data_IF_289151569388
#
_entry.id   IF_289151569388
#
_cell.length_a   1.000
_cell.length_b   1.000
_cell.length_c   1.000
_cell.angle_alpha   90.00
_cell.angle_beta   90.00
_cell.angle_gamma   90.00
#
_symmetry.space_group_name_H-M   'P 1'
#
loop_
_entity.id
_entity.type
_entity.pdbx_description
1 polymer ?
#
# COMPACT_ATOMS: atom_id res chain seq x y z
N UNK A 1 -0.48 30.82 14.25
CA UNK A 1 0.53 29.49 14.18
C UNK A 1 1.03 29.58 12.23
N UNK A 2 2.34 29.14 12.02
CA UNK A 2 2.10 29.31 10.36
C UNK A 2 1.35 27.97 10.16
N UNK A 3 0.52 27.33 9.10
CA UNK A 3 0.60 26.17 8.74
C UNK A 3 1.83 25.49 8.06
N UNK A 4 2.32 24.58 8.26
CA UNK A 4 3.77 24.23 8.20
C UNK A 4 3.39 23.67 6.49
N UNK A 5 3.84 24.75 5.47
CA UNK A 5 3.68 24.15 3.90
C UNK A 5 4.48 22.59 3.80
N UNK A 6 3.70 21.20 4.02
CA UNK A 6 4.17 19.79 4.08
C UNK A 6 3.50 19.34 2.80
N UNK A 7 3.82 18.05 2.37
CA UNK A 7 4.00 16.99 1.08
C UNK A 7 3.45 15.74 2.16
N UNK A 8 2.22 15.35 2.04
CA UNK A 8 1.69 13.69 2.73
C UNK A 8 1.72 12.87 1.86
N UNK A 9 2.19 11.90 2.25
CA UNK A 9 2.27 10.50 1.49
C UNK A 9 1.87 9.33 2.09
N UNK A 10 1.10 8.68 1.43
CA UNK A 10 0.38 7.66 1.69
C UNK A 10 1.32 6.64 0.75
N UNK A 11 2.30 6.12 1.20
CA UNK A 11 3.33 5.33 0.67
C UNK A 11 2.66 3.66 0.73
N UNK A 12 1.88 3.22 0.65
CA UNK A 12 1.46 1.83 0.88
C UNK A 12 -0.32 1.95 0.59
N UNK A 13 -0.49 1.93 -1.07
CA UNK A 13 -2.22 1.86 -0.98
C UNK A 13 -2.50 1.11 -1.95
N UNK A 14 -3.10 -0.44 -1.64
CA UNK A 14 -3.44 -1.28 -2.81
C UNK A 14 -4.72 -0.74 -4.14
N UNK A 15 -5.56 0.15 -3.37
CA UNK A 15 -6.71 0.54 -4.38
C UNK A 15 -7.78 -0.87 -4.44
N UNK A 16 -8.31 -0.66 -5.58
CA UNK A 16 -9.09 -1.40 -6.09
C UNK A 16 -8.73 -3.06 -6.18
N UNK A 17 -9.10 -4.48 -5.60
CA UNK A 17 -8.54 -5.50 -5.78
C UNK A 17 -8.66 -5.98 -7.19
N UNK A 18 -9.58 -5.87 -7.56
CA UNK A 18 -9.40 -5.90 -9.27
C UNK A 18 -10.39 -4.89 -9.93
N UNK A 19 -9.92 -4.50 -11.48
CA UNK A 19 -11.12 -3.42 -12.29
C UNK A 19 -12.32 -4.00 -12.57
N UNK A 20 -12.84 -4.77 -11.82
CA UNK A 20 -14.15 -5.66 -12.35
C UNK A 20 -15.18 -4.64 -11.93
N UNK A 21 -16.26 -4.13 -12.81
CA UNK A 21 -17.66 -3.56 -11.93
C UNK A 21 -17.73 -4.09 -10.60
N UNK A 22 -17.60 -5.20 -10.27
CA UNK A 22 -17.85 -6.18 -9.06
C UNK A 22 -17.37 -5.39 -7.94
N UNK A 23 -16.33 -6.15 -8.47
CA UNK A 23 -15.20 -5.62 -7.15
C UNK A 23 -14.87 -3.55 -6.84
N UNK A 24 -15.35 -3.06 -7.86
CA UNK A 24 -15.05 -1.66 -7.69
C UNK A 24 -16.14 -1.32 -7.07
N UNK A 25 -17.71 -1.90 -7.40
CA UNK A 25 -18.89 -1.45 -6.48
C UNK A 25 -19.15 -2.14 -4.94
N UNK A 26 -18.36 -3.13 -4.82
CA UNK A 26 -17.93 -3.73 -3.74
C UNK A 26 -16.47 -2.92 -2.63
N UNK A 27 -16.00 -2.04 -3.23
CA UNK A 27 -15.27 -1.46 -2.47
C UNK A 27 -15.33 -0.02 -2.65
N UNK A 28 -16.66 0.48 -2.71
CA UNK A 28 -16.55 2.08 -2.63
C UNK A 28 -16.27 2.73 -3.95
N UNK A 29 -15.75 2.12 -5.12
CA UNK A 29 -15.79 2.64 -6.30
C UNK A 29 -16.63 2.80 -7.16
N UNK A 30 -17.53 3.72 -7.03
CA UNK A 30 -18.84 4.16 -8.19
C UNK A 30 -18.47 4.26 -9.66
N UNK A 31 -19.17 4.28 -10.14
CA UNK A 31 -19.81 4.39 -11.22
C UNK A 31 -18.42 5.60 -12.18
N UNK A 32 -17.74 5.40 -13.00
CA UNK A 32 -16.71 7.08 -13.50
C UNK A 32 -15.09 6.17 -13.69
N UNK A 33 -15.04 7.08 -13.86
CA UNK A 33 -13.19 7.20 -13.86
C UNK A 33 -12.16 6.85 -12.67
N UNK A 34 -12.01 5.80 -12.53
CA UNK A 34 -11.42 5.28 -10.99
C UNK A 34 -10.34 6.39 -10.61
N UNK A 35 -9.39 6.62 -11.51
CA UNK A 35 -8.24 7.75 -11.37
C UNK A 35 -8.57 8.97 -10.91
N UNK A 36 -10.19 9.87 -11.06
CA UNK A 36 -10.70 10.79 -10.49
C UNK A 36 -11.09 10.95 -9.47
N UNK A 37 -11.06 9.46 -8.78
CA UNK A 37 -12.06 9.04 -7.79
C UNK A 37 -10.78 9.18 -6.36
N UNK A 38 -9.89 8.62 -6.76
CA UNK A 38 -8.57 8.27 -5.79
C UNK A 38 -8.23 10.14 -5.69
N UNK A 39 -7.91 10.34 -6.82
CA UNK A 39 -7.52 11.78 -6.97
C UNK A 39 -8.00 13.06 -6.34
N UNK A 40 -9.90 13.14 -6.62
CA UNK A 40 -10.75 13.57 -5.87
C UNK A 40 -10.43 13.48 -4.03
N UNK A 41 -10.05 12.07 -3.78
CA UNK A 41 -10.18 11.59 -2.74
C UNK A 41 -8.48 12.29 -1.92
N UNK A 42 -7.44 11.97 -2.36
CA UNK A 42 -6.43 12.73 -1.92
C UNK A 42 -6.22 14.05 -1.89
N UNK A 43 -6.84 14.95 -2.62
CA UNK A 43 -7.00 16.48 -2.78
C UNK A 43 -7.98 16.86 -1.91
N UNK A 44 -9.02 15.77 -1.22
CA UNK A 44 -10.01 15.73 -0.23
C UNK A 44 -9.44 15.64 1.11
N UNK A 45 -8.26 15.00 1.31
CA UNK A 45 -7.54 14.43 2.52
C UNK A 45 -6.02 15.19 2.60
N UNK A 46 -5.51 16.25 1.61
CA UNK A 46 -4.60 16.82 1.55
C UNK A 46 -3.78 15.91 1.43
N UNK A 47 -3.68 14.89 0.84
CA UNK A 47 -2.53 13.66 0.07
C UNK A 47 -1.90 14.62 -1.29
N UNK A 48 -0.53 14.42 -1.29
CA UNK A 48 0.41 14.65 -2.45
C UNK A 48 1.30 13.52 -3.46
N UNK A 49 1.51 12.45 -2.22
CA UNK A 49 2.18 11.55 -2.57
C UNK A 49 1.22 10.10 -2.63
N UNK A 50 0.83 9.49 -3.33
CA UNK A 50 0.43 7.97 -3.33
C UNK A 50 1.22 7.19 -3.90
N UNK A 51 1.74 6.08 -3.11
CA UNK A 51 2.62 5.25 -3.80
C UNK A 51 1.10 3.69 -4.05
N UNK A 52 1.09 3.56 -5.61
CA UNK A 52 -0.16 2.74 -6.21
C UNK A 52 0.78 1.51 -6.31
N UNK A 53 0.11 0.20 -5.35
CA UNK A 53 0.84 -1.32 -5.56
C UNK A 53 0.01 -2.13 -6.08
N UNK A 54 1.19 -2.44 -6.97
CA UNK A 54 0.74 -3.57 -7.84
C UNK A 54 1.55 -4.74 -7.03
N UNK A 55 0.57 -5.70 -7.27
CA UNK A 55 0.68 -6.86 -6.02
C UNK A 55 0.24 -8.00 -6.79
N UNK A 56 1.29 -9.22 -7.39
CA UNK A 56 0.46 -10.43 -8.14
C UNK A 56 0.67 -11.67 -6.72
N UNK A 57 -0.11 -12.45 -6.00
CA UNK A 57 -0.34 -13.23 -5.47
C UNK A 57 0.35 -14.38 -5.63
N UNK A 58 0.17 -14.96 -6.88
CA UNK A 58 1.13 -16.25 -7.44
C UNK A 58 0.03 -17.65 -7.16
N UNK A 59 -0.53 -18.12 -7.88
CA UNK A 59 -0.58 -19.82 -7.69
C UNK A 59 0.68 -20.19 -7.60
N UNK A 60 0.72 -20.90 -6.77
CA UNK A 60 2.35 -21.30 -6.40
C UNK A 60 2.79 -22.26 -7.67
N UNK A 61 4.15 -21.47 -7.46
CA UNK A 61 5.47 -22.88 -7.75
C UNK A 61 6.16 -23.20 -9.29
N UNK A 62 4.81 -22.91 -10.35
CA UNK A 62 4.90 -23.50 -11.17
C UNK A 62 5.78 -22.86 -12.15
N UNK A 63 6.33 -21.36 -11.80
CA UNK A 63 7.39 -20.63 -12.92
C UNK A 63 8.26 -19.76 -12.17
N UNK A 64 9.61 -20.28 -11.67
CA UNK A 64 10.43 -19.20 -11.69
C UNK A 64 10.79 -17.68 -12.05
N UNK A 65 10.11 -16.47 -11.20
CA UNK A 65 10.10 -15.17 -11.65
C UNK A 65 8.32 -15.10 -12.63
N UNK A 66 7.36 -15.53 -12.06
CA UNK A 66 6.51 -14.56 -12.74
C UNK A 66 6.57 -12.94 -12.61
N UNK A 67 6.67 -12.36 -13.53
CA UNK A 67 6.75 -11.09 -13.62
C UNK A 67 5.14 -10.11 -13.95
N UNK A 68 4.93 -9.82 -13.52
CA UNK A 68 3.73 -8.84 -13.14
C UNK A 68 3.31 -8.12 -14.90
N UNK A 69 2.78 -8.82 -15.67
CA UNK A 69 2.48 -8.55 -16.82
C UNK A 69 2.01 -7.18 -17.27
N UNK A 70 2.21 -6.11 -17.75
CA UNK A 70 1.91 -4.94 -18.01
C UNK A 70 -0.19 -4.38 -18.26
N UNK A 71 -0.47 -5.36 -18.75
CA UNK A 71 -2.10 -5.41 -19.08
C UNK A 71 -2.59 -6.27 -18.26
N UNK A 72 -1.82 -6.83 -17.19
CA UNK A 72 -2.74 -7.37 -15.87
C UNK A 72 -3.50 -6.78 -15.08
N UNK A 73 -4.43 -7.07 -14.42
CA UNK A 73 -4.72 -6.57 -13.41
C UNK A 73 -4.22 -6.16 -12.03
N UNK A 74 -2.77 -7.00 -12.29
CA UNK A 74 -2.13 -6.98 -11.07
C UNK A 74 -1.04 -5.56 -10.87
N UNK A 75 -1.05 -5.20 -12.28
CA UNK A 75 -0.18 -3.83 -12.60
C UNK A 75 -1.25 -2.78 -12.72
N UNK A 76 -1.56 -2.40 -11.75
CA UNK A 76 -2.41 -1.28 -10.82
C UNK A 76 -2.14 0.04 -11.78
N UNK A 77 -1.03 0.60 -11.51
CA UNK A 77 0.03 1.59 -12.40
C UNK A 77 -0.64 1.68 -13.69
N UNK A 78 -0.15 0.71 -14.83
CA UNK A 78 -0.17 0.35 -16.18
C UNK A 78 -2.24 0.57 -16.18
N UNK A 79 -2.82 0.00 -15.27
CA UNK A 79 -4.42 0.19 -15.09
C UNK A 79 -5.16 1.99 -15.23
N UNK A 80 -4.58 2.27 -14.65
CA UNK A 80 -5.09 3.61 -14.14
C UNK A 80 -4.40 4.88 -15.32
N UNK A 81 -3.09 4.11 -15.45
CA UNK A 81 -2.91 5.23 -16.30
C UNK A 81 -3.74 5.54 -17.30
N UNK A 82 -4.85 4.35 -18.32
CA UNK A 82 -5.66 4.41 -19.32
C UNK A 82 -6.70 4.89 -19.14
N UNK A 83 -7.17 4.49 -17.47
CA UNK A 83 -7.82 6.06 -17.02
C UNK A 83 -7.43 7.12 -17.08
N UNK A 84 -6.45 8.05 -17.04
CA UNK A 84 -5.50 9.29 -17.46
C UNK A 84 -6.33 10.11 -18.59
N UNK A 85 -6.32 9.09 -19.51
CA UNK A 85 -7.12 9.58 -20.90
C UNK A 85 -8.66 10.19 -20.42
N UNK A 86 -9.02 9.56 -20.14
CA UNK A 86 -10.72 9.57 -19.76
C UNK A 86 -10.78 10.53 -18.77
N UNK A 87 -9.75 11.36 -18.19
CA UNK A 87 -9.98 12.39 -17.30
C UNK A 87 -10.96 13.50 -17.65
N UNK A 88 -11.69 13.87 -16.55
CA UNK A 88 -12.18 15.01 -17.26
C UNK A 88 -11.72 16.69 -17.61
N UNK A 89 -11.74 17.11 -18.70
CA UNK A 89 -11.16 18.38 -19.47
C UNK A 89 -10.31 19.30 -18.30
N UNK A 90 -11.21 19.48 -17.02
CA UNK A 90 -10.57 20.00 -16.05
C UNK A 90 -9.28 19.51 -15.40
N UNK A 91 -8.71 18.15 -15.41
CA UNK A 91 -7.84 17.71 -15.06
C UNK A 91 -6.48 17.81 -15.75
N UNK A 92 -5.41 17.97 -15.51
CA UNK A 92 -4.19 17.52 -16.41
C UNK A 92 -3.69 17.08 -15.95
N UNK A 93 -3.18 16.20 -16.98
CA UNK A 93 -2.18 15.04 -16.30
C UNK A 93 -0.62 15.16 -17.08
N UNK A 94 0.33 14.22 -16.65
CA UNK A 94 1.52 14.00 -17.23
C UNK A 94 2.07 12.84 -16.43
N UNK A 95 2.28 11.30 -17.49
CA UNK A 95 3.23 10.18 -16.88
C UNK A 95 4.39 9.66 -17.34
N UNK A 96 5.02 10.04 -16.21
CA UNK A 96 6.58 9.39 -16.52
C UNK A 96 6.60 7.83 -16.02
N UNK A 97 7.14 7.22 -16.46
CA UNK A 97 7.47 5.43 -16.21
C UNK A 97 7.29 5.03 -14.58
N UNK A 98 7.60 5.33 -13.84
CA UNK A 98 7.13 5.67 -12.18
C UNK A 98 6.19 6.30 -11.84
N UNK A 99 5.68 8.01 -12.46
CA UNK A 99 5.22 8.73 -11.78
C UNK A 99 4.11 9.18 -12.58
N UNK A 100 2.97 9.11 -12.30
CA UNK A 100 1.96 10.58 -12.91
C UNK A 100 1.58 11.27 -11.71
N UNK A 101 1.70 12.32 -12.56
CA UNK A 101 1.20 13.61 -12.23
C UNK A 101 -0.24 14.21 -12.43
N UNK A 102 -1.05 14.68 -11.98
CA UNK A 102 -2.32 14.93 -11.92
C UNK A 102 -2.60 16.54 -11.10
N UNK A 103 -3.22 17.22 -11.95
CA UNK A 103 -3.17 18.56 -11.45
C UNK A 103 -5.29 19.26 -11.58
N UNK A 104 -5.23 19.34 -10.79
CA UNK A 104 -6.54 19.50 -10.48
C UNK A 104 -6.89 21.09 -9.74
N UNK A 105 -7.10 22.23 -10.12
CA UNK A 105 -7.73 23.83 -9.77
C UNK A 105 -6.54 23.96 -9.00
N UNK A 106 -5.36 24.01 -9.58
CA UNK A 106 -3.84 24.29 -9.46
C UNK A 106 -3.22 23.43 -8.35
N UNK A 107 -3.67 22.06 -7.48
CA UNK A 107 -2.98 21.54 -7.08
C UNK A 107 -2.75 20.11 -7.71
N UNK A 108 -1.89 19.42 -6.77
CA UNK A 108 -1.00 18.43 -7.90
C UNK A 108 -1.31 17.29 -6.77
N UNK A 109 -1.48 16.09 -7.25
CA UNK A 109 -1.01 14.60 -6.81
C UNK A 109 -0.40 13.51 -7.73
N UNK A 110 0.86 13.36 -7.29
CA UNK A 110 1.81 12.56 -7.61
C UNK A 110 1.36 10.84 -7.25
N UNK A 111 1.39 9.97 -7.83
CA UNK A 111 0.87 8.83 -7.96
C UNK A 111 2.08 8.00 -8.65
N UNK A 112 2.76 7.01 -7.79
CA UNK A 112 3.72 6.45 -8.06
C UNK A 112 3.96 5.53 -7.90
N UNK A 113 4.28 4.37 -9.18
CA UNK A 113 4.50 3.27 -9.58
C UNK A 113 5.14 2.53 -7.97
N UNK A 114 4.80 1.43 -7.41
CA UNK A 114 5.32 0.69 -6.34
C UNK A 114 4.79 -0.82 -6.69
N UNK A 115 5.48 -1.35 -6.02
CA UNK A 115 5.23 -2.93 -6.48
C UNK A 115 5.70 -3.60 -4.81
N UNK A 116 4.72 -4.76 -4.48
CA UNK A 116 5.11 -5.85 -3.36
C UNK A 116 5.58 -7.29 -4.67
N UNK A 117 6.99 -7.58 -4.80
CA UNK A 117 7.57 -8.49 -5.19
C UNK A 117 7.27 -9.53 -3.81
N UNK A 118 6.58 -10.74 -4.01
CA UNK A 118 6.93 -11.95 -3.66
C UNK A 118 8.28 -12.60 -3.67
N UNK A 119 9.16 -12.53 -2.65
CA UNK A 119 10.33 -13.21 -2.60
C UNK A 119 10.89 -14.05 -1.52
N UNK A 120 11.79 -15.34 -2.01
CA UNK A 120 12.05 -16.06 -0.76
C UNK A 120 13.37 -16.35 0.04
N UNK A 121 12.98 -15.69 1.38
CA UNK A 121 14.71 -15.84 1.67
C UNK A 121 14.41 -17.19 2.73
N UNK A 122 15.30 -18.44 2.41
CA UNK A 122 15.58 -19.66 2.95
C UNK A 122 14.65 -20.27 3.25
N UNK A 123 13.65 -20.35 1.68
CA UNK A 123 12.59 -21.24 1.93
C UNK A 123 11.51 -20.68 2.74
N UNK A 124 11.48 -19.26 3.14
CA UNK A 124 10.03 -18.55 3.60
C UNK A 124 9.57 -17.64 2.33
N UNK A 125 8.36 -17.40 2.34
CA UNK A 125 8.03 -16.62 1.60
C UNK A 125 8.18 -15.07 2.16
N UNK A 126 8.74 -13.80 1.82
CA UNK A 126 8.64 -12.74 2.10
C UNK A 126 7.77 -11.16 1.69
N UNK A 127 6.97 -10.31 1.69
CA UNK A 127 6.72 -9.26 1.22
C UNK A 127 7.21 -8.03 0.83
N UNK A 128 7.95 -7.59 -0.06
CA UNK A 128 9.18 -7.04 -0.47
C UNK A 128 8.24 -5.61 -1.25
N UNK A 129 8.10 -4.63 -0.34
CA UNK A 129 7.56 -3.38 -0.99
C UNK A 129 8.48 -2.30 -1.41
N UNK A 130 8.74 -2.14 -2.89
CA UNK A 130 9.65 -1.28 -3.44
C UNK A 130 8.35 -0.23 -4.47
N UNK A 131 8.96 0.95 -3.89
CA UNK A 131 8.48 2.28 -4.78
C UNK A 131 9.05 3.19 -5.84
N UNK A 132 8.83 3.36 -6.27
CA UNK A 132 9.68 4.28 -7.73
C UNK A 132 10.39 3.35 -8.86
N UNK A 133 9.90 1.82 -8.89
CA UNK A 133 9.98 1.07 -10.01
C UNK A 133 9.26 1.25 -11.25
N UNK A 134 9.66 0.95 -12.48
CA UNK A 134 9.13 0.83 -13.57
C UNK A 134 7.51 0.34 -13.64
N UNK A 135 6.78 0.34 -14.52
CA UNK A 135 5.26 -0.43 -14.53
C UNK A 135 5.74 -1.37 -15.62
N UNK A 136 6.17 -1.08 -16.99
CA UNK A 136 7.15 -1.73 -17.60
C UNK A 136 7.86 -2.88 -17.64
N UNK A 137 8.98 -2.62 -16.71
CA UNK A 137 9.59 -3.81 -16.21
C UNK A 137 9.58 -3.49 -14.73
N UNK A 138 8.52 -4.67 -15.01
CA UNK A 138 7.99 -4.81 -13.19
C UNK A 138 9.36 -6.06 -12.63
N UNK A 139 9.54 -5.73 -11.38
CA UNK A 139 10.25 -6.89 -10.20
C UNK A 139 9.62 -8.47 -10.72
N UNK A 140 10.66 -9.56 -10.64
CA UNK A 140 9.95 -10.46 -11.21
C UNK A 140 9.51 -11.11 -9.45
N UNK A 141 8.46 -11.99 -9.33
CA UNK A 141 8.38 -12.56 -8.20
C UNK A 141 9.13 -13.66 -7.90
N UNK A 142 9.01 -14.53 -6.59
CA UNK A 142 9.96 -15.68 -6.13
C UNK A 142 11.04 -15.90 -6.40
N UNK A 143 12.04 -14.86 -6.41
CA UNK A 143 13.53 -15.11 -6.01
C UNK A 143 13.46 -14.48 -4.88
N UNK A 144 15.04 -14.95 -4.50
CA UNK A 144 15.92 -14.85 -3.34
C UNK A 144 15.58 -13.21 -3.20
N UNK A 145 15.90 -13.22 -1.86
CA UNK A 145 16.18 -11.40 -1.42
C UNK A 145 16.95 -10.73 -1.85
N UNK A 146 17.89 -11.52 -1.86
CA UNK A 146 19.64 -11.46 -2.14
C UNK A 146 19.58 -10.98 -3.94
N UNK A 147 18.68 -11.98 -5.18
CA UNK A 147 18.97 -12.04 -6.26
C UNK A 147 18.01 -11.07 -6.60
N UNK A 148 16.51 -11.14 -5.59
CA UNK A 148 15.64 -9.32 -5.84
C UNK A 148 16.38 -8.27 -5.65
N UNK A 149 17.10 -8.29 -4.86
CA UNK A 149 18.11 -6.78 -4.76
C UNK A 149 19.05 -6.61 -6.01
N UNK A 150 19.85 -7.54 -6.13
CA UNK A 150 20.73 -7.55 -7.38
C UNK A 150 20.33 -7.24 -8.62
N UNK A 151 18.83 -7.53 -8.97
CA UNK A 151 18.13 -7.64 -10.05
C UNK A 151 17.31 -5.80 -9.99
N UNK A 152 17.04 -5.49 -8.60
CA UNK A 152 16.94 -4.02 -8.68
C UNK A 152 18.08 -3.01 -8.86
N UNK A 153 18.96 -3.48 -8.70
CA UNK A 153 20.60 -2.88 -8.93
C UNK A 153 20.70 -2.99 -10.05
N UNK A 154 20.54 -3.71 -10.62
CA UNK A 154 20.86 -3.69 -12.17
C UNK A 154 20.18 -2.56 -13.03
N UNK A 155 18.91 -2.63 -12.73
CA UNK A 155 17.71 -2.43 -13.51
C UNK A 155 17.14 -1.03 -13.44
N UNK A 156 17.57 -0.58 -12.27
CA UNK A 156 17.30 0.79 -11.90
C UNK A 156 18.28 1.66 -11.35
N UNK A 157 18.43 3.10 -11.43
CA UNK A 157 18.80 4.15 -10.57
C UNK A 157 18.58 3.62 -9.19
N UNK A 158 19.86 2.82 -7.99
CA UNK A 158 19.26 2.67 -6.70
C UNK A 158 18.99 4.21 -6.19
N UNK A 159 19.25 4.97 -6.13
CA UNK A 159 19.03 6.43 -6.02
C UNK A 159 17.74 6.67 -6.06
N UNK A 160 16.85 6.71 -6.83
CA UNK A 160 15.46 6.93 -6.65
C UNK A 160 14.47 5.52 -6.36
N UNK A 161 15.11 4.05 -6.03
CA UNK A 161 14.27 3.18 -5.19
C UNK A 161 14.20 2.93 -4.20
N UNK A 162 12.95 3.01 -3.61
CA UNK A 162 12.58 3.03 -2.17
C UNK A 162 12.08 1.57 -1.25
N UNK A 163 13.27 1.09 -0.69
CA UNK A 163 12.74 -0.25 -0.16
C UNK A 163 12.03 -0.25 1.23
N UNK A 164 11.12 -0.90 1.32
CA UNK A 164 10.46 -0.80 2.41
C UNK A 164 10.24 -2.24 2.70
N UNK A 165 10.26 -2.54 4.48
CA UNK A 165 9.88 -3.64 5.11
C UNK A 165 8.72 -3.70 5.68
N UNK A 166 7.92 -4.68 4.59
CA UNK A 166 6.45 -4.36 4.92
C UNK A 166 6.04 -5.39 6.35
N UNK A 167 4.97 -5.10 6.72
CA UNK A 167 4.22 -5.79 7.84
C UNK A 167 5.33 -6.56 8.79
N UNK A 168 6.60 -5.82 9.22
CA UNK A 168 7.09 -6.50 10.28
C UNK A 168 6.49 -6.97 11.55
N UNK A 169 7.15 -7.69 11.89
CA UNK A 169 6.19 -8.62 13.19
C UNK A 169 4.98 -9.17 12.74
N UNK A 170 4.76 -9.39 11.75
CA UNK A 170 3.15 -10.01 11.52
C UNK A 170 4.23 -11.71 10.27
N UNK A 171 4.56 -12.31 10.99
CA UNK A 171 4.76 -13.59 10.52
C UNK A 171 3.76 -14.20 9.49
N UNK A 172 2.61 -14.18 9.67
CA UNK A 172 1.16 -15.01 8.79
C UNK A 172 0.93 -13.95 7.89
N UNK A 173 1.42 -12.87 7.91
CA UNK A 173 1.35 -12.24 7.03
C UNK A 173 3.19 -12.30 5.70
N UNK A 174 3.74 -13.04 5.74
CA UNK A 174 5.29 -12.80 6.07
C UNK A 174 6.03 -12.05 5.94
N UNK A 175 5.72 -11.08 6.89
CA UNK A 175 7.10 -10.18 7.49
C UNK A 175 7.83 -10.83 8.33
N UNK A 176 9.07 -10.13 8.01
CA UNK A 176 10.44 -10.54 8.69
C UNK A 176 10.21 -10.14 10.22
N UNK A 177 10.58 -10.50 11.25
CA UNK A 177 10.93 -10.52 12.90
C UNK A 177 12.21 -9.92 13.73
N UNK A 178 12.55 -9.87 14.29
CA UNK A 178 13.50 -9.94 15.05
C UNK A 178 14.64 -9.62 14.57
N UNK A 179 15.57 -10.29 15.33
CA UNK A 179 17.18 -10.08 14.10
C UNK A 179 17.19 -10.17 13.12
N UNK A 180 16.60 -11.09 12.75
CA UNK A 180 16.51 -11.49 11.18
C UNK A 180 16.19 -10.48 10.28
N UNK A 181 15.30 -9.67 11.10
CA UNK A 181 14.88 -8.75 10.39
C UNK A 181 15.96 -6.95 10.26
N UNK A 182 16.58 -7.00 11.65
CA UNK A 182 17.81 -6.20 11.53
C UNK A 182 19.33 -6.27 10.70
N UNK A 183 19.47 -7.88 10.69
CA UNK A 183 20.31 -8.22 9.98
C UNK A 183 20.17 -7.55 8.82
N UNK A 184 18.59 -7.98 7.27
CA UNK A 184 18.71 -7.83 6.41
C UNK A 184 18.84 -6.04 6.54
N UNK A 185 18.18 -5.45 7.18
CA UNK A 185 18.45 -4.10 7.38
C UNK A 185 20.02 -3.52 7.53
N UNK A 186 20.34 -4.41 8.36
CA UNK A 186 22.05 -3.64 7.99
C UNK A 186 22.68 -3.79 7.04
N UNK A 187 22.22 -4.68 6.50
CA UNK A 187 22.86 -5.42 4.91
C UNK A 187 22.60 -4.37 3.69
N UNK A 188 21.76 -3.47 3.92
CA UNK A 188 21.23 -2.33 3.10
C UNK A 188 20.08 -2.89 2.53
N UNK A 189 19.48 -4.02 2.74
CA UNK A 189 18.12 -4.70 1.56
C UNK A 189 16.88 -3.25 1.77
N UNK A 190 16.64 -2.40 3.04
CA UNK A 190 15.23 -1.59 3.38
C UNK A 190 15.97 -0.30 3.41
N UNK A 191 14.71 0.46 3.16
CA UNK A 191 15.27 1.91 3.67
C UNK A 191 14.60 2.88 4.66
N UNK A 192 13.35 1.49 4.86
CA UNK A 192 12.59 1.83 5.89
C UNK A 192 11.26 0.81 6.61
N UNK A 193 10.93 0.92 7.52
CA UNK A 193 9.99 0.24 8.21
C UNK A 193 8.41 0.23 7.38
N UNK A 194 7.66 -0.39 7.57
CA UNK A 194 6.41 0.10 7.63
C UNK A 194 5.78 0.10 9.02
N UNK A 195 4.70 1.72 9.16
CA UNK A 195 3.79 1.49 10.18
C UNK A 195 2.42 1.19 9.11
N UNK A 196 1.57 0.02 9.40
CA UNK A 196 0.25 -0.11 8.23
C UNK A 196 -0.98 0.02 9.62
N UNK A 197 -1.48 1.24 8.36
CA UNK A 197 -3.37 1.81 8.79
C UNK A 197 -4.39 0.93 9.22
N UNK A 198 -4.19 -0.63 8.90
CA UNK A 198 -5.32 -1.39 8.48
C UNK A 198 -4.85 -2.12 9.85
N UNK A 199 -3.61 -2.06 10.77
CA UNK A 199 -3.56 -3.22 12.17
C UNK A 199 -4.37 -2.06 13.19
N UNK A 200 -5.96 -2.88 13.17
CA UNK A 200 -7.19 -1.83 14.34
C UNK A 200 -6.48 -1.98 15.50
N UNK A 201 -7.39 -1.21 16.51
CA UNK A 201 -7.13 -2.19 18.03
C UNK A 201 -8.30 -2.73 18.32
N UNK A 202 -8.17 -3.98 19.12
CA UNK A 202 -9.27 -4.68 19.03
C UNK A 202 -9.89 -5.10 20.49
N UNK A 203 -9.10 -3.88 21.51
CA UNK A 203 -9.10 -4.09 22.71
C UNK A 203 -10.71 -4.52 23.12
N UNK A 204 -11.39 -4.10 22.81
CA UNK A 204 -13.04 -4.80 23.27
C UNK A 204 -14.05 -5.66 22.51
N UNK A 205 -12.70 -6.90 21.50
CA UNK A 205 -13.72 -7.77 20.46
C UNK A 205 -13.28 -8.77 20.46
N UNK A 206 -12.77 -9.51 21.82
CA UNK A 206 -12.62 -10.46 22.40
C UNK A 206 -14.18 -11.10 22.47
N UNK A 207 -15.11 -10.45 22.24
CA UNK A 207 -16.55 -11.05 22.20
C UNK A 207 -16.89 -11.59 20.52
N UNK A 208 -16.40 -10.42 19.65
CA UNK A 208 -16.59 -11.24 18.17
C UNK A 208 -15.44 -11.92 17.66
N UNK A 209 -14.48 -12.09 18.33
CA UNK A 209 -13.43 -13.52 17.99
C UNK A 209 -14.15 -14.97 18.83
N UNK A 210 -15.22 -15.29 19.37
CA UNK A 210 -15.67 -16.57 20.02
C UNK A 210 -17.20 -16.53 19.18
N UNK A 211 -17.42 -15.43 18.47
CA UNK A 211 -19.06 -15.51 17.62
C UNK A 211 -18.22 -15.49 16.18
N UNK A 212 -17.38 -15.81 15.46
CA UNK A 212 -17.39 -15.24 14.10
C UNK A 212 -15.62 -15.89 14.03
N UNK A 213 -15.05 -16.99 14.04
CA UNK A 213 -14.30 -18.29 13.97
C UNK A 213 -13.16 -17.53 13.52
N UNK A 214 -13.63 -17.39 11.97
CA UNK A 214 -12.57 -16.46 10.58
C UNK A 214 -12.14 -15.62 11.05
N UNK A 215 -13.22 -14.50 11.17
CA UNK A 215 -12.77 -12.91 11.92
C UNK A 215 -11.93 -13.19 13.02
N UNK A 216 -12.20 -14.24 13.99
CA UNK A 216 -11.14 -14.24 15.26
C UNK A 216 -10.00 -14.37 15.09
N UNK A 217 -9.53 -15.42 14.09
CA UNK A 217 -8.37 -15.38 13.68
C UNK A 217 -7.58 -14.28 13.04
N UNK A 218 -8.40 -13.61 12.05
CA UNK A 218 -7.80 -12.31 11.29
C UNK A 218 -7.92 -11.34 12.42
N UNK A 219 -8.68 -11.24 13.15
CA UNK A 219 -8.51 -10.07 14.25
C UNK A 219 -7.35 -10.08 15.28
N UNK A 220 -6.46 -11.07 15.10
CA UNK A 220 -5.53 -11.18 15.89
C UNK A 220 -4.11 -10.96 15.23
N UNK A 221 -3.86 -10.82 13.76
CA UNK A 221 -3.20 -10.21 12.94
C UNK A 221 -3.40 -9.20 12.95
N UNK A 222 -3.99 -8.70 12.72
CA UNK A 222 -4.76 -7.00 12.21
C UNK A 222 -4.34 -6.17 13.97
N UNK A 223 -3.63 -5.85 14.45
CA UNK A 223 -3.17 -5.64 15.96
C UNK A 223 -2.07 -4.64 15.74
N UNK A 224 -3.20 -3.42 16.67
CA UNK A 224 -2.20 -2.20 16.93
C UNK A 224 -0.75 -2.30 17.78
N UNK A 225 -0.64 -3.47 18.46
CA UNK A 225 0.26 -3.83 19.39
C UNK A 225 1.52 -4.07 18.33
N UNK A 226 1.14 -4.26 17.30
CA UNK A 226 2.69 -5.05 15.86
C UNK A 226 3.16 -3.62 15.33
N UNK A 227 2.31 -2.07 15.06
CA UNK A 227 2.74 -0.96 15.13
C UNK A 227 3.34 -0.41 16.34
N UNK A 228 3.07 -0.96 17.24
CA UNK A 228 4.09 -0.34 18.55
C UNK A 228 5.24 -1.13 18.72
N UNK A 229 5.58 -2.41 18.47
CA UNK A 229 6.61 -3.32 18.25
C UNK A 229 7.82 -3.04 17.29
N UNK A 230 7.04 -2.49 16.37
CA UNK A 230 7.64 -1.93 15.12
C UNK A 230 8.32 -0.51 15.40
N UNK A 231 7.67 0.59 16.41
CA UNK A 231 7.84 1.32 16.30
C UNK A 231 8.95 1.50 17.36
N UNK A 232 9.33 0.62 18.35
CA UNK A 232 10.02 0.31 19.45
C UNK A 232 11.62 0.08 18.84
N UNK A 233 11.58 -1.29 17.74
CA UNK A 233 12.07 -1.56 17.21
C UNK A 233 13.08 -0.28 16.09
N UNK A 234 12.43 0.47 15.62
CA UNK A 234 12.91 1.31 14.84
C UNK A 234 13.47 2.64 15.68
N UNK A 235 13.15 2.89 16.84
CA UNK A 235 13.24 3.70 17.62
C UNK A 235 15.03 3.18 17.84
N UNK A 236 14.61 2.05 18.72
CA UNK A 236 16.10 1.23 19.16
C UNK A 236 16.94 1.48 18.15
N UNK A 237 16.75 1.37 17.11
CA UNK A 237 17.82 0.84 15.91
C UNK A 237 17.87 2.28 14.87
N UNK A 238 17.33 3.49 15.49
CA UNK A 238 17.96 4.38 14.49
C UNK A 238 16.93 3.88 12.93
N UNK A 239 16.16 3.24 12.72
CA UNK A 239 15.49 3.23 11.71
C UNK A 239 14.10 3.80 11.53
N UNK A 240 14.00 4.59 9.74
CA UNK A 240 13.12 5.33 9.61
C UNK A 240 11.74 4.77 9.63
N UNK A 241 10.31 5.27 10.07
CA UNK A 241 9.40 4.21 9.91
C UNK A 241 8.29 5.22 9.14
N UNK A 242 7.95 4.32 7.52
CA UNK A 242 6.86 5.38 7.12
C UNK A 242 5.56 4.85 7.18
N UNK A 243 4.70 5.66 7.26
CA UNK A 243 3.25 5.51 7.26
C UNK A 243 2.37 5.20 5.87
N UNK A 244 1.56 4.79 6.23
CA UNK A 244 1.16 4.12 5.20
C UNK A 244 -0.45 3.80 5.37
N UNK A 245 -1.69 3.38 4.42
CA UNK A 245 -2.89 3.30 4.63
C UNK A 245 -2.96 1.85 4.63
N UNK A 246 -2.54 0.66 3.74
CA UNK A 246 -2.51 0.04 3.27
C UNK A 246 -3.89 -0.60 3.02
N UNK A 247 -4.37 0.59 2.09
CA UNK A 247 -5.34 1.14 1.47
C UNK A 247 -6.30 0.23 0.29
N UNK A 248 -7.45 -0.43 0.94
CA UNK A 248 -7.46 -1.03 -0.75
C UNK A 248 -9.18 -0.54 -1.21
N UNK A 249 -9.57 0.58 -0.93
CA UNK A 249 -10.85 1.65 -0.94
C UNK A 249 -10.29 2.99 -1.04
N UNK A 250 -11.11 4.13 -1.85
CA UNK A 250 -10.48 5.29 -1.73
C UNK A 250 -10.86 6.22 -0.92
N UNK A 251 -11.62 5.82 0.38
CA UNK A 251 -11.32 6.34 1.95
C UNK A 251 -10.82 6.04 2.33
N UNK A 252 -9.71 4.76 2.03
CA UNK A 252 -8.42 4.39 3.08
C UNK A 252 -7.45 5.43 2.74
N UNK A 253 -7.59 6.58 1.45
CA UNK A 253 -6.14 7.44 1.46
C UNK A 253 -5.62 8.37 2.40
N UNK A 254 -4.82 7.93 3.24
CA UNK A 254 -4.56 8.74 3.97
C UNK A 254 -4.91 8.46 5.52
N UNK A 255 -5.46 6.94 5.65
CA UNK A 255 -5.65 6.76 7.10
C UNK A 255 -4.27 7.01 8.06
N UNK A 256 -3.55 6.61 7.02
CA UNK A 256 -2.17 7.25 8.03
C UNK A 256 -1.06 7.94 7.01
N UNK A 257 0.06 8.50 7.34
CA UNK A 257 0.99 9.22 6.06
C UNK A 257 1.95 9.52 6.69
N UNK A 258 3.23 9.81 5.87
CA UNK A 258 4.37 10.39 6.47
C UNK A 258 4.43 11.98 5.47
N UNK A 259 4.94 13.04 6.29
CA UNK A 259 4.39 14.73 6.16
C UNK A 259 5.95 15.10 6.38
N UNK A 260 6.29 15.00 5.31
CA UNK A 260 7.52 15.76 4.63
C UNK A 260 7.60 18.14 4.54
N UNK A 261 8.21 18.07 5.02
CA UNK A 261 8.60 19.76 4.39
C UNK A 261 8.31 20.39 2.87
N UNK A 262 7.65 20.69 2.27
CA UNK A 262 7.29 20.83 0.90
C UNK A 262 8.62 21.00 0.23
N UNK A 263 9.29 22.56 1.19
CA UNK A 263 11.15 22.40 0.59
C UNK A 263 12.12 21.47 0.20
N UNK A 264 11.77 19.92 1.12
CA UNK A 264 12.66 19.12 1.01
C UNK A 264 12.38 18.52 0.01
N UNK A 265 11.12 18.67 -1.02
CA UNK A 265 10.79 17.52 -1.72
C UNK A 265 10.79 18.18 -2.62
N UNK A 266 11.95 17.65 -4.28
CA UNK A 266 12.27 18.31 -5.41
C UNK A 266 10.71 17.79 -6.50
N UNK A 267 9.82 18.69 -6.80
CA UNK A 267 9.14 17.94 -8.01
C UNK A 267 8.88 17.98 -9.37
N UNK A 268 10.49 18.45 -9.59
CA UNK A 268 10.73 19.00 -10.92
C UNK A 268 10.88 18.05 -12.15
N UNK A 269 10.51 16.91 -11.77
CA UNK A 269 10.86 15.33 -12.83
C UNK A 269 10.25 14.15 -11.67
N UNK A 270 9.97 13.30 -12.65
CA UNK A 270 9.90 12.05 -11.54
C UNK A 270 10.96 11.37 -11.03
N UNK A 271 12.21 11.42 -11.36
CA UNK A 271 13.47 11.21 -10.93
C UNK A 271 14.03 12.04 -9.75
N UNK A 272 13.73 13.31 -9.65
CA UNK A 272 14.09 14.29 -8.41
C UNK A 272 13.20 14.08 -7.36
N UNK A 273 11.92 13.91 -7.77
CA UNK A 273 10.72 13.58 -6.72
C UNK A 273 11.03 11.68 -6.09
N UNK A 274 11.69 11.41 -6.60
CA UNK A 274 12.00 9.70 -5.80
C UNK A 274 13.26 10.18 -5.47
N UNK A 275 14.00 10.38 -6.32
CA UNK A 275 15.60 10.63 -4.92
C UNK A 275 15.20 11.67 -3.99
N UNK A 276 14.44 12.73 -4.17
CA UNK A 276 14.28 14.06 -3.18
C UNK A 276 13.74 12.89 -1.73
N UNK A 277 12.66 12.25 -2.29
CA UNK A 277 11.64 11.57 -1.13
C UNK A 277 12.81 10.50 -0.64
N UNK A 278 13.73 9.69 -1.48
CA UNK A 278 14.30 8.87 -0.69
C UNK A 278 15.30 9.15 0.53
N UNK A 279 15.78 10.36 -0.15
CA UNK A 279 16.71 11.16 0.59
C UNK A 279 16.16 11.41 2.42
N UNK A 280 14.95 12.31 2.13
CA UNK A 280 14.66 12.54 3.50
C UNK A 280 14.12 11.27 4.40
N UNK A 281 13.50 10.35 3.67
CA UNK A 281 13.24 8.90 4.20
C UNK A 281 14.46 8.18 5.34
N UNK A 282 15.34 8.07 4.37
CA UNK A 282 16.72 7.64 4.90
C UNK A 282 17.11 8.36 5.80
N UNK A 283 17.47 9.78 5.96
CA UNK A 283 17.42 10.53 6.95
C UNK A 283 16.57 11.26 7.80
N UNK A 284 15.21 10.34 7.72
CA UNK A 284 14.01 10.19 8.85
C UNK A 284 13.71 11.70 9.01
N UNK A 285 13.78 12.31 8.07
CA UNK A 285 13.32 13.86 7.75
C UNK A 285 12.05 14.10 7.90
N UNK A 286 11.17 13.57 8.39
CA UNK A 286 9.81 13.63 7.99
C UNK A 286 9.12 13.17 9.68
N UNK A 287 7.63 13.13 9.70
CA UNK A 287 7.09 13.32 10.86
C UNK A 287 6.19 11.83 10.47
N UNK A 288 5.67 10.99 11.05
CA UNK A 288 4.32 10.21 11.00
C UNK A 288 3.23 11.29 11.41
N UNK A 289 1.75 10.67 10.39
CA UNK A 289 0.95 10.94 10.99
C UNK A 289 0.15 9.67 11.49
N UNK A 290 -0.34 9.28 12.69
CA UNK A 290 -0.78 7.91 12.82
C UNK A 290 -2.38 7.88 12.23
N UNK A 291 -3.21 7.15 12.07
CA UNK A 291 -4.43 6.83 11.37
C UNK A 291 -4.65 5.19 11.51
N UNK A 292 -6.18 5.33 11.92
CA UNK A 292 -6.17 3.80 11.90
C UNK A 292 -7.33 3.34 10.76
N UNK A 293 -7.69 2.05 10.48
CA UNK A 293 -9.21 2.15 9.86
C UNK A 293 -9.91 1.68 11.72
N UNK A 294 -11.27 2.11 11.07
CA UNK A 294 -12.47 1.77 12.15
C UNK A 294 -12.25 0.14 12.39
N UNK A 295 -12.25 -0.19 13.46
CA UNK A 295 -12.73 -1.93 13.61
C UNK A 295 -14.16 -2.48 12.34
N UNK A 296 -15.05 -1.44 12.66
CA UNK A 296 -16.34 -1.00 11.69
C UNK A 296 -15.94 -0.87 10.13
N UNK A 297 -15.05 -0.37 9.54
CA UNK A 297 -14.26 -0.13 8.32
C UNK A 297 -13.50 -1.17 8.04
N UNK A 298 -12.84 -2.20 9.11
CA UNK A 298 -11.89 -3.10 8.64
C UNK A 298 -12.93 -4.53 7.97
N UNK A 299 -13.99 -4.57 9.14
CA UNK A 299 -15.06 -5.44 9.74
C UNK A 299 -15.62 -5.72 7.52
N UNK A 300 -15.90 -4.22 7.63
CA UNK A 300 -16.94 -4.33 6.66
C UNK A 300 -16.23 -4.52 5.22
N UNK A 301 -14.92 -3.55 5.36
CA UNK A 301 -13.84 -4.70 3.86
C UNK A 301 -13.68 -6.13 4.12
N UNK A 302 -13.23 -6.82 5.01
CA UNK A 302 -12.84 -8.07 5.10
C UNK A 302 -14.20 -8.92 4.75
N UNK A 303 -15.57 -8.67 5.14
CA UNK A 303 -16.54 -9.24 4.77
C UNK A 303 -17.13 -9.06 3.34
N UNK A 304 -16.81 -7.79 2.77
CA UNK A 304 -16.51 -7.23 1.29
C UNK A 304 -15.65 -8.23 0.44
N UNK A 305 -14.87 -8.55 1.11
CA UNK A 305 -13.64 -9.62 0.77
C UNK A 305 -14.27 -10.86 0.45
N UNK A 306 -14.48 -11.30 1.33
CA UNK A 306 -15.16 -12.91 1.71
C UNK A 306 -15.98 -12.96 0.88
N UNK A 307 -17.32 -11.97 0.64
CA UNK A 307 -18.23 -12.39 -0.30
C UNK A 307 -18.14 -12.21 -1.58
N UNK A 308 -16.69 -11.28 -2.11
CA UNK A 308 -16.59 -10.93 -3.27
C UNK A 308 -15.24 -12.20 -3.84
N UNK A 309 -14.86 -13.09 -3.31
CA UNK A 309 -14.19 -14.37 -3.69
C UNK A 309 -14.92 -15.77 -3.23
N UNK A 310 -16.42 -15.82 -3.23
CA UNK A 310 -17.31 -16.36 -3.07
C UNK A 310 -17.15 -17.77 -1.59
N UNK A 311 -15.50 -17.38 -0.71
CA UNK A 311 -15.10 -18.16 0.47
C UNK A 311 -16.78 -18.02 1.24
N UNK A 312 -17.72 -19.21 1.29
CA UNK A 312 -18.68 -19.80 1.86
C UNK A 312 -17.95 -19.11 3.53
N UNK A 313 -18.63 -18.15 3.91
CA UNK A 313 -18.63 -18.19 5.32
C UNK A 313 -19.15 -19.21 6.21
N UNK A 314 -18.44 -19.82 7.00
CA UNK A 314 -18.90 -21.31 7.75
C UNK A 314 -20.23 -21.01 8.42
N UNK A 315 -20.95 -20.01 8.20
CA UNK A 315 -22.50 -19.46 9.16
C UNK A 315 -23.53 -19.62 7.49
N UNK A 316 -24.46 -20.03 7.23
CA UNK A 316 -25.34 -19.48 6.53
C UNK A 316 -26.50 -18.33 6.57
N UNK A 317 -26.44 -18.19 8.20
CA UNK A 317 -27.55 -16.62 8.66
C UNK A 317 -26.71 -15.66 8.35
N UNK A 318 -24.84 -15.56 8.06
CA UNK A 318 -24.39 -14.03 8.00
C UNK A 318 -24.93 -13.95 6.15
N UNK A 319 -24.81 -14.98 5.49
CA UNK A 319 -24.96 -14.29 4.27
C UNK A 319 -26.37 -14.14 3.74
N UNK A 320 -27.70 -14.17 4.67
CA UNK A 320 -28.65 -14.02 4.57
C UNK A 320 -28.82 -12.26 5.03
N UNK A 321 -27.96 -12.00 6.23
CA UNK A 321 -27.81 -10.51 6.77
C UNK A 321 -27.74 -9.38 5.86
N UNK A 322 -26.46 -10.18 5.15
CA UNK A 322 -25.81 -9.11 4.29
C UNK A 322 -26.86 -9.08 2.63
N UNK A 323 -27.66 -9.80 2.40
CA UNK A 323 -28.84 -9.75 1.34
C UNK A 323 -29.97 -8.80 1.56
N UNK A 324 -29.97 -8.72 2.37
CA UNK A 324 -30.60 -7.85 2.87
C UNK A 324 -30.99 -6.56 3.52
N UNK A 325 -29.17 -6.12 3.45
CA UNK A 325 -28.93 -4.66 3.56
C UNK A 325 -29.14 -3.96 2.23
N UNK A 326 -30.13 -3.68 2.06
CA UNK A 326 -30.62 -2.24 1.19
C UNK A 326 -30.69 -1.15 2.04
N UNK A 327 -29.01 -0.55 2.38
CA UNK A 327 -29.26 0.64 2.86
C UNK A 327 -30.28 1.62 1.67
N UNK A 328 -31.05 2.28 2.12
CA UNK A 328 -32.34 3.32 1.65
C UNK A 328 -31.28 4.23 1.72
N UNK A 329 -31.14 4.86 0.44
CA UNK A 329 -30.30 6.21 -0.03
C UNK A 329 -30.44 7.29 1.23
#
# INVERSE_FOLDING_TARGET
>A
MQVENTINFDHHYHGAFDFSPKWRFVQGYWFGNLLKQIVDTALKKNIQLISLVSEDFGEEEKCGGIVIGKDSIHNKFAQIERFALRLPKEYGHDVDQSVMKIEHNGKEVYIIHTQVPIVKDKGRRLDHLVIGGNHERTIPNLLPLDETNEWINDNYDTNQIIRVAEHIGLEEHFGLTGEKFLEEFRNGNYDALEFNAQMINPSNLNALRYKIPFLGSKLKVANKGLNEANRDIAMKHNIPMLYGSDGHRVEHIGLACSRFPYSSINTSSALSLLRSLRINIIANNFKGQEGYASCLQWTRWLSEFVVGHGIKMPHPDLTAVYRKGTFKS
#
